data_IF_800658944729
#
_entry.id   IF_800658944729
#
_cell.length_a   1.000
_cell.length_b   1.000
_cell.length_c   1.000
_cell.angle_alpha   90.00
_cell.angle_beta   90.00
_cell.angle_gamma   90.00
#
_symmetry.space_group_name_H-M   'P 1'
#
loop_
_entity.id
_entity.type
_entity.pdbx_description
1 polymer ?
#
# COMPACT_ATOMS: atom_id res chain seq x y z
N UNK A 1 -24.72 -18.41 11.57
CA UNK A 1 -24.76 -18.07 9.86
C UNK A 1 -23.18 -18.37 9.25
N UNK A 2 -23.16 -19.08 8.28
CA UNK A 2 -22.52 -20.11 7.21
C UNK A 2 -21.10 -19.08 6.73
N UNK A 3 -21.21 -18.25 6.32
CA UNK A 3 -19.83 -17.19 6.34
C UNK A 3 -19.16 -17.17 7.19
N UNK A 4 -19.51 -16.84 8.58
CA UNK A 4 -18.80 -16.93 9.66
C UNK A 4 -17.50 -18.11 10.19
N UNK A 5 -18.62 -18.91 9.59
CA UNK A 5 -17.70 -20.46 10.01
C UNK A 5 -16.57 -20.73 9.28
N UNK A 6 -17.10 -19.97 7.59
CA UNK A 6 -15.86 -20.16 6.47
C UNK A 6 -15.12 -19.12 7.03
N UNK A 7 -15.26 -18.30 7.74
CA UNK A 7 -13.75 -17.62 7.85
C UNK A 7 -12.93 -18.69 9.10
N UNK A 8 -13.59 -18.56 10.18
CA UNK A 8 -12.71 -19.82 11.29
C UNK A 8 -12.19 -21.00 10.61
N UNK A 9 -12.64 -21.38 9.76
CA UNK A 9 -12.16 -22.75 9.12
C UNK A 9 -11.14 -22.30 8.29
N UNK A 10 -11.31 -21.02 7.58
CA UNK A 10 -9.82 -20.94 6.36
C UNK A 10 -8.26 -20.29 7.32
N UNK A 11 -9.12 -19.85 8.93
CA UNK A 11 -7.96 -19.72 9.91
C UNK A 11 -7.54 -20.87 9.96
N UNK A 12 -7.87 -21.81 10.11
CA UNK A 12 -7.00 -23.30 10.67
C UNK A 12 -6.28 -23.70 9.73
N UNK A 13 -6.50 -23.12 8.47
CA UNK A 13 -5.74 -23.95 7.57
C UNK A 13 -5.03 -22.73 6.91
N UNK A 14 -5.02 -21.13 6.85
CA UNK A 14 -4.03 -20.63 6.77
C UNK A 14 -2.77 -20.91 7.88
N UNK A 15 -3.42 -21.37 9.35
CA UNK A 15 -2.51 -21.50 10.61
C UNK A 15 -1.40 -22.15 9.85
N UNK A 16 -1.64 -23.31 9.78
CA UNK A 16 -0.96 -24.60 9.28
C UNK A 16 -0.10 -24.51 7.73
N UNK A 17 -0.90 -23.92 7.14
CA UNK A 17 0.40 -23.41 5.96
C UNK A 17 1.06 -22.47 6.75
N UNK A 18 0.56 -21.11 6.92
CA UNK A 18 1.69 -19.88 7.72
C UNK A 18 3.16 -20.91 8.38
N UNK A 19 2.35 -21.95 9.19
CA UNK A 19 3.29 -22.36 10.17
C UNK A 19 4.75 -23.38 9.46
N UNK A 20 3.73 -23.48 8.04
CA UNK A 20 4.82 -24.63 7.03
C UNK A 20 5.71 -23.40 6.31
N UNK A 21 5.94 -22.40 6.74
CA UNK A 21 6.43 -21.03 5.95
C UNK A 21 5.59 -20.68 4.76
N UNK A 22 4.52 -21.14 4.23
CA UNK A 22 3.84 -20.50 3.34
C UNK A 22 3.63 -19.01 3.28
N UNK A 23 4.61 -18.27 2.97
CA UNK A 23 3.93 -16.60 2.46
C UNK A 23 2.93 -16.39 1.98
N UNK A 24 2.05 -16.62 1.21
CA UNK A 24 0.76 -16.20 1.06
C UNK A 24 -0.33 -16.71 2.26
N UNK A 25 -0.13 -17.95 2.72
CA UNK A 25 -1.06 -18.22 4.12
C UNK A 25 -1.04 -17.54 5.18
N UNK A 26 1.15 -17.01 5.34
CA UNK A 26 1.23 -15.77 6.26
C UNK A 26 0.41 -14.30 5.79
N UNK A 27 0.95 -14.03 4.79
CA UNK A 27 -0.16 -13.43 4.52
C UNK A 27 -2.02 -13.04 4.82
N UNK A 28 -2.62 -14.33 4.14
CA UNK A 28 -3.74 -14.19 4.24
C UNK A 28 -3.85 -14.04 6.15
N UNK A 29 -3.19 -15.16 6.59
CA UNK A 29 -3.36 -14.97 8.35
C UNK A 29 -3.43 -13.55 9.02
N UNK A 30 -2.36 -12.80 8.61
CA UNK A 30 -2.11 -11.34 8.63
C UNK A 30 -3.39 -10.49 8.73
N UNK A 31 -3.83 -10.84 7.13
CA UNK A 31 -5.41 -9.81 7.35
C UNK A 31 -6.28 -10.52 8.04
N UNK A 32 -6.39 -11.90 8.41
CA UNK A 32 -7.42 -12.03 9.26
C UNK A 32 -7.61 -11.25 10.87
N UNK A 33 -6.21 -11.37 10.90
CA UNK A 33 -6.23 -10.31 11.99
C UNK A 33 -6.13 -9.81 12.31
N UNK A 34 -5.93 -8.90 11.23
CA UNK A 34 -5.65 -7.13 10.83
C UNK A 34 -7.36 -6.95 10.84
N UNK A 35 -8.11 -7.31 10.24
CA UNK A 35 -9.46 -7.30 9.61
C UNK A 35 -10.89 -8.01 11.18
N UNK A 36 -10.12 -9.02 11.68
CA UNK A 36 -11.16 -9.86 12.51
C UNK A 36 -11.99 -11.01 12.02
N UNK A 37 -11.20 -10.89 10.83
CA UNK A 37 -11.98 -12.21 9.69
C UNK A 37 -11.53 -14.25 10.21
N UNK A 38 -12.77 -14.40 10.96
CA UNK A 38 -12.64 -15.77 11.76
C UNK A 38 -12.25 -15.87 12.94
N UNK A 39 -11.38 -14.90 14.07
CA UNK A 39 -10.47 -14.37 14.96
C UNK A 39 -10.66 -13.70 15.55
N UNK A 40 -10.05 -13.09 16.50
CA UNK A 40 -10.12 -12.15 17.29
C UNK A 40 -9.93 -11.01 16.45
N UNK A 41 -9.54 -10.05 16.19
CA UNK A 41 -8.93 -9.09 15.76
C UNK A 41 -7.27 -8.49 16.56
N UNK A 42 -6.38 -8.72 15.95
CA UNK A 42 -5.15 -8.11 16.73
C UNK A 42 -4.27 -7.94 15.52
N UNK A 43 -4.46 -6.38 15.73
CA UNK A 43 -3.03 -5.93 15.16
C UNK A 43 -1.47 -6.34 15.10
N UNK A 44 -0.95 -6.86 16.58
CA UNK A 44 -0.24 -6.61 16.34
C UNK A 44 0.40 -8.10 15.92
N UNK A 45 -0.05 -8.95 16.22
CA UNK A 45 -0.19 -10.24 15.53
C UNK A 45 -0.22 -10.55 13.97
N UNK A 46 -0.88 -9.59 13.45
CA UNK A 46 -0.90 -9.05 11.54
C UNK A 46 -0.06 -8.65 11.37
N UNK A 47 0.88 -7.53 12.12
CA UNK A 47 1.88 -7.32 12.31
C UNK A 47 3.39 -8.14 11.62
N UNK A 48 2.74 -9.47 13.01
CA UNK A 48 4.21 -10.24 12.57
C UNK A 48 3.96 -11.05 11.89
N UNK A 49 2.51 -11.46 11.26
CA UNK A 49 2.69 -12.22 9.86
C UNK A 49 2.89 -11.75 8.65
N UNK A 50 2.42 -10.44 8.54
CA UNK A 50 2.98 -9.46 7.37
C UNK A 50 4.71 -9.33 7.21
N UNK A 51 5.26 -9.16 8.74
CA UNK A 51 7.03 -8.98 8.64
C UNK A 51 7.12 -10.54 7.90
N UNK A 52 7.05 -11.47 8.50
CA UNK A 52 7.33 -12.91 7.95
C UNK A 52 6.76 -13.29 6.36
N UNK A 53 5.73 -12.92 5.85
CA UNK A 53 5.62 -13.19 4.70
C UNK A 53 6.47 -12.12 3.61
N UNK A 54 6.75 -10.86 3.96
CA UNK A 54 7.33 -9.87 3.78
C UNK A 54 8.90 -9.78 3.40
N UNK A 55 9.70 -10.69 4.42
CA UNK A 55 11.10 -11.17 4.64
C UNK A 55 11.12 -12.45 3.27
N UNK A 56 10.24 -13.12 3.32
CA UNK A 56 10.02 -14.07 2.01
C UNK A 56 10.07 -13.65 0.68
N UNK A 57 9.35 -11.94 0.64
CA UNK A 57 9.33 -11.37 -0.67
C UNK A 57 8.24 -11.39 -1.27
N UNK A 58 6.96 -11.15 -0.09
CA UNK A 58 5.57 -11.25 -0.31
C UNK A 58 5.25 -9.77 -0.60
N UNK A 59 5.22 -9.33 -1.88
CA UNK A 59 5.07 -7.79 -1.90
C UNK A 59 3.90 -7.01 -1.15
N UNK A 60 2.50 -8.26 -1.20
CA UNK A 60 1.26 -7.44 -0.75
C UNK A 60 1.58 -7.07 0.88
N UNK A 61 2.43 -7.92 1.54
CA UNK A 61 2.80 -8.01 2.87
C UNK A 61 3.57 -7.17 3.18
N UNK A 62 4.30 -6.67 2.52
CA UNK A 62 5.43 -5.23 2.27
C UNK A 62 4.41 -3.95 2.16
N UNK A 63 3.70 -3.88 1.20
CA UNK A 63 2.60 -2.61 1.30
C UNK A 63 2.25 -2.68 1.98
N UNK A 64 1.37 -3.93 3.43
CA UNK A 64 0.64 -3.78 4.28
C UNK A 64 1.78 -3.22 5.59
N UNK A 65 2.82 -4.23 5.48
CA UNK A 65 3.17 -3.65 6.60
C UNK A 65 3.97 -1.76 6.25
N UNK A 66 3.73 -1.20 5.49
CA UNK A 66 4.14 0.40 5.34
C UNK A 66 2.69 1.10 5.58
N UNK A 67 1.60 0.40 5.32
CA UNK A 67 0.55 0.95 5.96
C UNK A 67 0.16 0.75 7.56
N UNK A 68 0.67 -0.13 7.84
CA UNK A 68 1.16 -0.54 9.62
C UNK A 68 1.53 0.43 10.11
N UNK A 69 2.89 0.60 9.65
CA UNK A 69 3.94 2.03 10.14
C UNK A 69 3.03 3.39 9.97
N UNK A 70 2.46 3.24 8.50
CA UNK A 70 2.39 4.69 8.48
C UNK A 70 1.25 5.06 9.25
N UNK A 71 -0.24 4.65 9.49
CA UNK A 71 -1.07 4.78 10.67
C UNK A 71 -0.86 4.12 11.92
N UNK A 72 0.19 3.93 12.42
CA UNK A 72 0.18 3.23 13.44
C UNK A 72 -0.28 2.49 14.19
N UNK A 73 -0.74 1.12 12.99
CA UNK A 73 -1.91 0.08 13.43
C UNK A 73 -0.44 -1.20 13.91
N UNK A 74 -1.10 -1.59 15.40
CA UNK A 74 -0.26 -3.10 15.62
C UNK A 74 1.26 -2.71 15.40
N UNK A 75 1.33 -1.31 15.36
CA UNK A 75 3.15 -0.47 16.01
C UNK A 75 3.02 0.38 15.89
N UNK A 76 4.13 0.78 16.57
CA UNK A 76 4.03 2.42 16.58
C UNK A 76 4.23 3.07 14.88
N UNK A 77 3.49 3.98 15.10
CA UNK A 77 3.34 5.08 13.78
C UNK A 77 5.42 5.63 13.63
N UNK A 78 5.97 5.08 12.33
CA UNK A 78 6.90 5.44 12.18
C UNK A 78 7.04 5.36 10.12
N UNK A 79 6.45 6.68 9.91
CA UNK A 79 7.01 7.16 8.19
C UNK A 79 8.41 6.87 7.47
N UNK A 80 9.36 6.79 8.42
CA UNK A 80 10.55 6.15 7.76
C UNK A 80 10.45 4.77 7.60
N UNK A 81 10.19 4.04 8.74
CA UNK A 81 9.68 2.68 8.27
C UNK A 81 8.73 2.20 7.26
N UNK A 82 7.69 3.10 6.95
CA UNK A 82 6.47 3.50 6.00
C UNK A 82 7.53 3.18 4.71
N UNK A 83 7.92 4.29 4.73
CA UNK A 83 8.58 4.30 3.38
C UNK A 83 9.42 3.44 2.70
N UNK A 84 10.54 2.97 3.85
CA UNK A 84 11.10 1.58 3.50
C UNK A 84 10.46 0.30 2.92
N UNK A 85 9.13 0.40 3.43
CA UNK A 85 8.26 -1.05 2.88
C UNK A 85 7.74 -1.02 2.24
N UNK A 86 7.08 0.69 1.71
CA UNK A 86 6.45 0.95 0.33
C UNK A 86 6.98 0.88 -0.67
N UNK A 87 8.84 1.44 -0.52
CA UNK A 87 9.63 1.17 -1.47
C UNK A 87 9.93 -0.03 -2.11
N UNK A 88 10.58 -0.77 -1.03
CA UNK A 88 10.46 -2.57 -1.38
C UNK A 88 9.45 -3.06 -2.08
N UNK A 89 8.32 -2.68 -1.64
CA UNK A 89 7.04 -3.20 -2.23
C UNK A 89 6.81 -2.80 -3.55
N UNK A 90 6.88 -1.71 -3.98
CA UNK A 90 7.05 -1.09 -5.12
C UNK A 90 8.51 -1.43 -6.41
N UNK A 91 9.22 -1.87 -5.73
CA UNK A 91 10.35 -2.30 -6.60
C UNK A 91 10.37 -4.11 -6.89
N UNK A 92 9.21 -4.56 -5.98
CA UNK A 92 8.59 -5.77 -5.96
C UNK A 92 7.45 -5.73 -7.11
N UNK A 93 7.54 -4.84 -7.62
CA UNK A 93 6.04 -4.82 -8.48
C UNK A 93 4.78 -4.45 -7.75
N UNK A 94 4.57 -3.75 -6.86
CA UNK A 94 3.40 -3.79 -6.32
C UNK A 94 2.83 -2.40 -6.58
N UNK A 95 1.62 -2.35 -7.32
CA UNK A 95 0.87 -1.11 -8.46
C UNK A 95 0.82 0.00 -7.11
N UNK A 96 0.28 -0.29 -6.30
CA UNK A 96 -0.57 0.30 -4.83
C UNK A 96 0.48 1.09 -4.09
N UNK A 97 1.65 0.45 -3.90
CA UNK A 97 3.01 0.68 -3.30
C UNK A 97 3.68 1.61 -3.97
N UNK A 98 4.13 1.94 -5.62
CA UNK A 98 3.83 3.05 -6.17
C UNK A 98 3.39 4.53 -5.89
N UNK A 99 2.36 4.27 -5.64
CA UNK A 99 1.28 5.47 -5.07
C UNK A 99 1.67 5.60 -3.93
N UNK A 100 2.12 4.69 -3.09
CA UNK A 100 2.45 5.67 -1.81
C UNK A 100 4.03 5.63 -1.53
N UNK A 101 4.84 5.54 -2.40
CA UNK A 101 6.08 6.15 -2.34
C UNK A 101 5.91 7.74 -3.02
N UNK A 102 5.35 8.23 -4.16
CA UNK A 102 5.15 9.11 -4.79
C UNK A 102 3.98 10.09 -3.44
N UNK A 103 3.00 9.67 -2.71
CA UNK A 103 2.76 10.32 -1.23
C UNK A 103 4.07 10.68 -0.41
N UNK A 104 4.56 9.77 0.09
CA UNK A 104 5.75 10.09 1.42
C UNK A 104 6.86 11.44 0.49
N UNK A 105 7.17 11.01 -0.88
CA UNK A 105 7.69 12.19 -1.70
C UNK A 105 7.41 13.71 -1.67
N UNK A 106 5.88 13.72 -1.76
CA UNK A 106 4.81 14.90 -2.15
C UNK A 106 4.65 15.17 -0.52
N UNK A 107 4.66 14.83 0.82
CA UNK A 107 4.70 15.39 1.50
C UNK A 107 5.64 15.66 2.55
N UNK A 108 6.52 14.37 2.07
CA UNK A 108 8.11 14.52 3.10
C UNK A 108 7.87 13.48 4.69
N UNK A 109 6.90 12.40 4.01
CA UNK A 109 7.09 11.55 5.07
C UNK A 109 7.77 10.32 5.10
N UNK A 110 8.85 10.01 6.03
CA UNK A 110 9.70 9.14 6.19
C UNK A 110 11.34 9.60 4.79
N UNK A 111 11.65 10.78 4.72
CA UNK A 111 11.84 10.94 3.85
C UNK A 111 11.82 12.58 2.72
N UNK A 112 12.92 13.05 2.84
CA UNK A 112 12.92 14.24 2.66
C UNK A 112 11.90 14.83 1.23
N UNK A 113 11.01 16.09 1.19
CA UNK A 113 9.66 15.87 0.77
C UNK A 113 10.58 16.59 -1.07
N UNK A 114 10.00 15.65 -2.19
CA UNK A 114 10.88 15.98 -3.35
C UNK A 114 9.36 15.68 -4.80
N UNK A 115 9.15 17.04 -4.67
CA UNK A 115 7.69 16.78 -6.35
C UNK A 115 8.30 16.15 -7.54
N UNK A 116 9.11 16.63 -7.86
CA UNK A 116 9.49 16.22 -9.13
C UNK A 116 9.98 14.31 -8.50
N UNK A 117 10.40 13.82 -8.07
CA UNK A 117 9.95 12.38 -7.65
C UNK A 117 8.57 11.66 -7.39
N UNK A 118 7.89 12.76 -6.47
CA UNK A 118 6.53 12.29 -6.48
C UNK A 118 6.03 12.20 -7.70
N UNK A 119 5.85 12.90 -8.84
CA UNK A 119 5.07 13.05 -9.90
C UNK A 119 6.36 12.04 -11.08
N UNK A 120 7.25 11.54 -10.75
CA UNK A 120 7.95 10.17 -11.47
C UNK A 120 7.20 8.95 -11.13
N UNK A 121 6.71 8.74 -9.71
CA UNK A 121 6.27 7.62 -8.81
C UNK A 121 4.68 7.75 -9.30
N UNK A 122 4.30 8.60 -9.12
CA UNK A 122 2.84 8.79 -9.54
C UNK A 122 2.55 8.90 -11.24
N UNK A 123 3.56 8.93 -12.18
CA UNK A 123 3.63 8.10 -13.42
C UNK A 123 3.58 6.78 -13.28
N UNK A 124 4.68 6.31 -13.00
CA UNK A 124 4.44 4.89 -12.81
C UNK A 124 2.85 4.23 -12.44
N UNK A 125 2.45 4.65 -11.30
CA UNK A 125 1.17 4.24 -10.91
C UNK A 125 -0.30 4.22 -11.51
N UNK A 126 0.23 5.31 -12.24
CA UNK A 126 -0.56 5.85 -13.46
C UNK A 126 -0.80 4.79 -14.72
N UNK A 127 0.20 4.24 -15.16
CA UNK A 127 0.48 3.41 -16.36
C UNK A 127 -0.05 2.47 -16.22
N UNK A 128 -0.62 1.63 -14.51
CA UNK A 128 -0.72 0.66 -13.86
C UNK A 128 -2.56 0.76 -13.40
N UNK A 129 -3.03 2.14 -13.95
CA UNK A 129 -4.52 2.04 -13.58
C UNK A 129 -4.75 2.49 -12.23
N UNK A 130 -3.94 3.02 -11.54
CA UNK A 130 -3.60 3.51 -9.54
C UNK A 130 -5.12 5.11 -9.56
N UNK A 131 -5.98 4.79 -9.43
CA UNK A 131 -6.95 6.20 -9.38
C UNK A 131 -6.65 7.57 -8.64
N UNK A 132 -6.29 6.81 -7.65
CA UNK A 132 -5.21 8.44 -6.89
C UNK A 132 -4.60 8.36 -8.06
N UNK A 133 -3.66 7.86 -8.72
CA UNK A 133 -2.29 8.64 -8.76
C UNK A 133 -2.69 9.80 -10.16
N UNK A 134 -3.92 9.73 -10.95
CA UNK A 134 -4.45 10.10 -11.99
C UNK A 134 -4.88 11.83 -11.26
N UNK A 135 -5.21 12.01 -10.28
CA UNK A 135 -5.85 12.98 -9.61
C UNK A 135 -4.44 13.60 -8.88
N UNK A 136 -3.44 13.13 -7.98
CA UNK A 136 -1.75 13.66 -7.81
C UNK A 136 -1.65 14.23 -9.16
N UNK A 137 -1.52 13.46 -10.70
CA UNK A 137 -0.79 13.76 -11.60
C UNK A 137 -1.63 15.21 -11.89
N UNK A 138 -2.98 15.57 -12.14
CA UNK A 138 -3.65 16.56 -12.13
C UNK A 138 -3.28 17.86 -10.99
N UNK A 139 -3.14 17.62 -10.25
CA UNK A 139 -3.06 18.69 -8.94
C UNK A 139 -1.53 19.25 -9.25
N UNK A 140 -0.18 18.22 -9.37
CA UNK A 140 0.97 18.61 -9.93
C UNK A 140 0.83 19.68 -10.79
N UNK A 141 0.69 18.94 -11.82
CA UNK A 141 0.43 19.93 -13.29
C UNK A 141 -0.30 21.49 -12.80
N UNK A 142 -1.96 21.29 -12.14
CA UNK A 142 -2.03 22.46 -12.01
C UNK A 142 -1.62 23.24 -10.85
N UNK A 143 -0.75 23.12 -9.98
CA UNK A 143 0.12 23.89 -9.04
C UNK A 143 1.69 23.89 -9.63
N UNK A 144 1.83 23.32 -10.44
CA UNK A 144 3.68 23.22 -11.27
C UNK A 144 4.17 22.56 -9.55
N UNK A 145 3.92 21.48 -9.32
CA UNK A 145 4.44 20.68 -7.92
C UNK A 145 5.30 19.95 -9.04
N UNK A 146 6.54 20.45 -8.96
CA UNK A 146 7.61 19.47 -9.97
C UNK A 146 8.19 18.95 -10.85
N UNK A 147 6.94 20.27 -11.33
CA UNK A 147 6.82 20.11 -13.11
C UNK A 147 6.53 21.61 -13.74
N UNK A 148 6.56 21.93 -14.52
CA UNK A 148 5.90 22.96 -14.54
C UNK A 148 4.65 22.87 -15.18
N UNK A 149 3.68 24.78 -14.44
CA UNK A 149 2.36 24.35 -14.25
C UNK A 149 2.02 24.51 -16.05
N UNK A 150 0.92 23.34 -15.95
CA UNK A 150 0.07 23.49 -17.01
C UNK A 150 -1.11 22.76 -16.76
N UNK A 151 -2.35 23.40 -16.83
CA UNK A 151 -3.57 22.90 -16.63
C UNK A 151 -4.54 22.22 -17.92
N UNK A 152 -3.95 22.44 -18.96
CA UNK A 152 -4.45 21.42 -20.03
C UNK A 152 -4.04 20.20 -19.87
N UNK A 153 -2.66 19.96 -19.95
CA UNK A 153 -2.08 18.75 -19.24
C UNK A 153 -3.00 18.01 -17.59
N UNK A 154 -3.12 19.52 -16.81
CA UNK A 154 -3.80 18.77 -15.11
C UNK A 154 -5.31 18.50 -15.90
N UNK A 155 -5.82 18.92 -16.89
CA UNK A 155 -7.16 18.66 -16.78
C UNK A 155 -7.50 17.60 -17.80
N UNK A 156 -5.89 17.14 -18.42
CA UNK A 156 -6.24 15.89 -19.67
C UNK A 156 -6.04 14.48 -18.55
N UNK A 157 -5.53 14.67 -17.17
CA UNK A 157 -5.25 13.86 -15.67
C UNK A 157 -6.90 13.94 -14.92
N UNK A 158 -7.22 14.71 -14.89
CA UNK A 158 -8.55 14.64 -14.36
C UNK A 158 -9.68 14.26 -14.93
N UNK A 159 -9.48 14.20 -16.75
CA UNK A 159 -10.72 13.48 -17.05
C UNK A 159 -10.08 11.72 -17.31
N UNK A 160 -9.24 11.69 -16.99
CA UNK A 160 -8.55 10.42 -16.87
C UNK A 160 -8.94 9.70 -15.55
N UNK A 161 -9.08 11.10 -14.68
CA UNK A 161 -9.62 10.10 -13.18
C UNK A 161 -11.29 9.46 -13.11
N UNK A 162 -12.10 10.94 -13.82
CA UNK A 162 -13.25 11.04 -13.76
C UNK A 162 -13.89 9.80 -14.78
N UNK A 163 -13.14 9.11 -15.83
CA UNK A 163 -13.27 7.99 -16.85
C UNK A 163 -13.01 6.50 -15.96
N UNK A 164 -12.36 6.95 -15.29
CA UNK A 164 -12.39 5.29 -14.10
C UNK A 164 -13.07 5.24 -12.68
N UNK A 165 -14.17 6.58 -12.35
CA UNK A 165 -15.42 6.75 -11.36
C UNK A 165 -14.75 7.51 -10.23
N UNK A 166 -13.93 8.68 -10.55
CA UNK A 166 -13.32 9.44 -9.70
C UNK A 166 -13.97 11.15 -9.58
#
# INVERSE_FOLDING_TARGET
NGVQKDFEASVKWYTLAADSGNEWAQNKLANCYYYGDGVEQDEQKAVEYFTKAANVGNKNSMNRLGDCFYYGRGANQDYALAFEWYSKAAEAGHHIAKFNVGNCYYNGYGVDQDFAKAVEWYQQAAEQNIEGAFNKLGDCYSNGYGVDQDFETAMSWYLKAAEKGN
#
